data_IF_574304583755
#
_entry.id   IF_574304583755
#
_cell.length_a   1.000
_cell.length_b   1.000
_cell.length_c   1.000
_cell.angle_alpha   90.00
_cell.angle_beta   90.00
_cell.angle_gamma   90.00
#
_symmetry.space_group_name_H-M   'P 1'
#
loop_
_entity.id
_entity.type
_entity.pdbx_description
1 polymer ?
#
# COMPACT_ATOMS: atom_id res chain seq x y z
N UNK A 1 5.79 -11.13 -10.39
CA UNK A 1 6.53 -10.05 -10.21
C UNK A 1 6.44 -9.02 -11.57
N UNK A 2 5.82 -7.62 -11.18
CA UNK A 2 6.24 -6.93 -12.26
C UNK A 2 7.44 -5.51 -12.18
N UNK A 3 8.34 -5.92 -12.59
CA UNK A 3 9.74 -5.29 -12.51
C UNK A 3 9.99 -3.74 -13.47
N UNK A 4 10.42 -2.96 -13.08
CA UNK A 4 10.69 -1.54 -13.88
C UNK A 4 9.44 -1.37 -14.73
N UNK A 5 8.84 -0.35 -13.64
CA UNK A 5 7.60 -0.16 -14.62
C UNK A 5 7.03 1.27 -14.17
N UNK A 6 6.03 2.27 -14.66
CA UNK A 6 5.19 3.11 -13.97
C UNK A 6 3.76 2.72 -14.54
N UNK A 7 3.17 2.79 -13.45
CA UNK A 7 1.58 2.81 -13.22
C UNK A 7 1.46 4.22 -12.98
N UNK A 8 0.47 5.23 -13.88
CA UNK A 8 0.21 6.54 -13.85
C UNK A 8 -1.65 6.70 -13.65
N UNK A 9 -2.17 7.28 -13.22
CA UNK A 9 -3.52 7.95 -13.89
C UNK A 9 -4.25 6.79 -13.41
N UNK A 10 -4.22 5.69 -12.40
CA UNK A 10 -5.00 4.61 -12.07
C UNK A 10 -6.02 4.55 -11.15
N UNK A 11 -7.01 4.35 -11.14
CA UNK A 11 -7.90 3.85 -10.36
C UNK A 11 -8.32 2.41 -10.34
N UNK A 12 -7.47 1.59 -9.37
CA UNK A 12 -7.40 0.01 -9.32
C UNK A 12 -8.81 -0.05 -8.05
N UNK A 13 -10.15 -0.56 -8.63
CA UNK A 13 -11.09 -0.61 -7.86
C UNK A 13 -11.29 -2.07 -7.42
N UNK A 14 -11.75 -2.20 -6.45
CA UNK A 14 -12.23 -3.42 -6.22
C UNK A 14 -11.13 -5.24 -6.31
N UNK A 15 -10.07 -4.91 -6.21
CA UNK A 15 -9.42 -5.80 -6.53
C UNK A 15 -8.81 -6.75 -5.70
N UNK A 16 -8.98 -7.93 -5.53
CA UNK A 16 -8.49 -8.52 -4.54
C UNK A 16 -6.83 -8.93 -4.52
N UNK A 17 -6.11 -8.29 -4.58
CA UNK A 17 -4.37 -8.46 -4.39
C UNK A 17 -4.53 -9.43 -3.12
N UNK A 18 -3.64 -10.78 -3.88
CA UNK A 18 -3.53 -11.91 -3.22
C UNK A 18 -1.92 -11.75 -3.50
N UNK A 19 -1.15 -12.16 -2.74
CA UNK A 19 0.56 -12.39 -2.98
C UNK A 19 1.06 -11.48 -4.07
N UNK A 20 0.40 -10.07 -4.25
CA UNK A 20 0.79 -9.28 -5.41
C UNK A 20 2.46 -8.77 -5.11
N UNK A 21 3.21 -9.00 -6.00
CA UNK A 21 4.83 -8.55 -5.61
C UNK A 21 5.67 -7.19 -6.85
N UNK A 22 5.18 -6.26 -6.51
CA UNK A 22 5.80 -5.18 -7.10
C UNK A 22 7.28 -4.83 -6.78
N UNK A 23 8.36 -4.35 -7.66
CA UNK A 23 9.70 -4.63 -7.63
C UNK A 23 10.64 -3.10 -8.29
N UNK A 24 10.81 -1.92 -7.78
CA UNK A 24 11.10 -1.00 -8.62
C UNK A 24 10.11 -0.55 -9.51
N UNK A 25 8.57 0.00 -8.69
CA UNK A 25 7.52 0.42 -9.47
C UNK A 25 7.69 1.93 -8.97
N UNK A 26 7.35 2.84 -10.14
CA UNK A 26 6.49 4.00 -9.61
C UNK A 26 5.20 3.97 -9.51
N UNK A 27 4.72 4.34 -8.59
CA UNK A 27 3.15 4.55 -8.60
C UNK A 27 2.71 6.45 -8.01
N UNK A 28 2.53 6.96 -9.26
CA UNK A 28 1.97 8.20 -9.67
C UNK A 28 0.68 8.79 -9.53
N UNK A 29 -0.24 9.25 -8.57
CA UNK A 29 -1.90 9.21 -8.81
C UNK A 29 -2.82 8.46 -8.92
N UNK A 30 -2.11 7.33 -7.82
CA UNK A 30 -3.11 6.24 -7.94
C UNK A 30 -3.79 6.19 -6.35
N UNK A 31 -5.01 5.64 -6.79
CA UNK A 31 -5.71 4.85 -5.86
C UNK A 31 -5.78 3.32 -5.54
N UNK A 32 -5.39 2.33 -4.24
CA UNK A 32 -5.24 1.19 -4.01
C UNK A 32 -6.65 1.11 -3.06
N UNK A 33 -7.90 0.54 -3.66
CA UNK A 33 -9.05 -0.06 -2.71
C UNK A 33 -8.95 -1.78 -2.73
N UNK A 34 -9.80 -2.05 -1.68
CA UNK A 34 -10.20 -3.56 -1.59
C UNK A 34 -9.18 -4.35 -0.89
N UNK A 35 -9.06 -5.55 -0.89
CA UNK A 35 -8.36 -6.69 -0.22
C UNK A 35 -6.38 -6.64 -0.66
N UNK A 36 -5.74 -6.26 0.04
CA UNK A 36 -4.56 -6.37 -0.51
C UNK A 36 -3.62 -7.10 0.89
N UNK A 37 -3.61 -8.59 0.47
CA UNK A 37 -3.42 -9.66 1.72
C UNK A 37 -1.86 -10.46 0.74
N UNK A 38 -0.91 -10.49 1.55
CA UNK A 38 0.09 -10.77 1.20
C UNK A 38 0.79 -10.35 0.37
N UNK A 39 0.63 -8.67 -0.18
CA UNK A 39 1.11 -8.18 -0.88
C UNK A 39 3.13 -7.46 -0.48
N UNK A 40 3.75 -7.57 -1.92
CA UNK A 40 5.16 -7.02 -1.34
C UNK A 40 5.16 -6.05 -2.61
N UNK A 41 5.48 -4.58 -1.87
CA UNK A 41 6.16 -3.58 -2.17
C UNK A 41 7.70 -3.22 -1.96
N UNK A 42 8.65 -3.52 -3.02
CA UNK A 42 10.05 -3.13 -2.89
C UNK A 42 10.63 -2.20 -3.43
N UNK A 43 11.20 -1.54 -3.26
CA UNK A 43 12.04 -0.41 -3.81
C UNK A 43 10.66 0.61 -4.45
N UNK A 44 9.51 0.34 -4.46
CA UNK A 44 8.59 1.38 -5.19
C UNK A 44 8.65 2.71 -4.32
N UNK A 45 8.44 3.54 -5.61
CA UNK A 45 8.07 4.75 -5.02
C UNK A 45 6.49 5.57 -5.21
N UNK A 46 6.21 6.42 -4.28
CA UNK A 46 4.98 6.51 -3.84
C UNK A 46 4.41 8.13 -3.91
N UNK A 47 3.80 8.77 -5.02
CA UNK A 47 3.48 10.00 -5.52
C UNK A 47 2.09 10.47 -5.59
N UNK A 48 1.61 11.17 -5.02
CA UNK A 48 0.26 11.38 -4.94
C UNK A 48 -0.62 9.84 -4.60
N UNK A 49 -0.18 9.17 -3.99
CA UNK A 49 -0.82 7.41 -3.84
C UNK A 49 -1.64 7.87 -2.46
N UNK A 50 -2.90 6.93 -2.81
CA UNK A 50 -4.09 6.72 -1.61
C UNK A 50 -4.11 5.71 -1.30
N UNK A 51 -4.32 4.79 -0.80
CA UNK A 51 -4.88 3.75 0.15
C UNK A 51 -6.37 4.31 0.45
N UNK A 52 -7.68 3.63 -0.19
CA UNK A 52 -9.13 4.29 0.67
C UNK A 52 -9.66 2.82 0.29
N UNK A 53 -10.36 3.19 1.58
CA UNK A 53 -11.40 1.87 2.20
C UNK A 53 -10.86 0.03 1.72
N UNK A 54 -9.60 0.25 2.40
CA UNK A 54 -8.31 -1.12 1.93
C UNK A 54 -8.36 -1.70 3.18
N UNK A 55 -8.50 -3.20 3.01
CA UNK A 55 -7.48 -4.09 4.00
C UNK A 55 -6.65 -4.52 3.79
N UNK A 56 -5.69 -4.29 4.62
CA UNK A 56 -4.43 -4.13 4.24
C UNK A 56 -3.96 -5.38 5.35
N UNK A 57 -3.69 -6.86 4.85
CA UNK A 57 -3.16 -7.96 5.71
C UNK A 57 -1.57 -8.58 5.32
N UNK A 58 -1.56 -8.94 6.17
CA UNK A 58 0.63 -9.43 6.08
C UNK A 58 1.46 -8.77 4.64
N UNK A 59 1.44 -7.43 4.40
CA UNK A 59 1.72 -7.10 3.62
C UNK A 59 2.63 -6.07 3.87
N UNK A 60 3.59 -5.65 2.87
CA UNK A 60 5.12 -4.92 3.16
C UNK A 60 5.46 -4.37 2.01
N UNK A 61 6.03 -2.79 2.62
CA UNK A 61 6.41 -2.27 1.92
C UNK A 61 7.96 -1.33 1.91
N UNK A 62 9.06 -2.85 1.47
CA UNK A 62 10.44 -2.38 2.05
C UNK A 62 11.31 -1.45 0.53
N UNK A 63 11.81 -0.59 1.59
CA UNK A 63 12.78 0.28 0.75
C UNK A 63 11.72 1.09 0.35
N UNK A 64 10.55 1.57 0.40
CA UNK A 64 10.04 2.41 0.16
C UNK A 64 9.38 3.82 1.33
N UNK A 65 9.31 4.90 0.16
CA UNK A 65 8.81 6.26 1.33
C UNK A 65 7.18 6.18 1.67
N UNK A 66 7.04 6.15 2.50
CA UNK A 66 5.18 6.18 2.78
C UNK A 66 5.31 7.68 3.09
N UNK A 67 5.87 8.31 3.66
CA UNK A 67 5.50 9.31 4.22
C UNK A 67 4.39 10.43 3.82
N UNK A 68 4.57 10.23 2.24
CA UNK A 68 3.12 10.86 1.64
C UNK A 68 2.72 10.39 1.30
N UNK A 69 1.85 8.71 1.45
CA UNK A 69 0.73 8.24 1.02
C UNK A 69 -0.54 8.38 2.39
N UNK A 70 -0.96 8.55 1.74
CA UNK A 70 -2.55 8.76 2.47
C UNK A 70 -3.20 7.40 2.72
N UNK A 71 -3.43 7.12 4.11
CA UNK A 71 -4.63 6.21 3.97
C UNK A 71 -5.91 6.94 4.57
N UNK A 72 -7.40 6.02 4.12
CA UNK A 72 -8.52 7.04 3.85
C UNK A 72 -9.37 5.58 4.46
N UNK A 73 -10.14 5.90 5.43
CA UNK A 73 -11.44 4.54 6.29
C UNK A 73 -10.22 3.09 5.67
N UNK A 74 -8.95 2.97 6.34
CA UNK A 74 -8.41 1.45 6.00
C UNK A 74 -8.29 0.68 6.84
N UNK A 75 -7.85 -0.35 6.89
CA UNK A 75 -7.63 -1.69 8.12
C UNK A 75 -6.52 -2.31 7.59
N UNK A 76 -5.89 -2.30 9.00
CA UNK A 76 -4.94 -2.93 8.91
C UNK A 76 -4.42 -4.13 10.25
N UNK A 77 -3.91 -5.32 9.66
CA UNK A 77 -3.34 -6.19 10.67
C UNK A 77 -2.14 -5.92 11.83
N UNK A 78 -2.05 -6.23 12.59
CA UNK A 78 -0.86 -5.96 13.82
C UNK A 78 0.16 -5.90 13.41
N UNK A 79 0.73 -6.83 12.31
CA UNK A 79 1.77 -7.35 11.82
C UNK A 79 2.09 -5.84 10.63
N UNK A 80 1.09 -5.67 10.18
CA UNK A 80 1.30 -4.39 8.92
C UNK A 80 1.43 -3.08 9.75
N UNK A 81 0.52 -2.89 10.48
CA UNK A 81 0.18 -1.98 11.14
C UNK A 81 1.24 -1.13 11.83
N UNK A 82 2.40 -2.10 12.26
CA UNK A 82 3.51 -2.23 12.75
C UNK A 82 4.72 -1.67 12.33
N UNK A 83 4.52 -2.54 10.99
CA UNK A 83 5.27 -1.78 9.84
C UNK A 83 5.36 -0.62 8.76
N UNK A 84 4.02 -0.13 9.07
CA UNK A 84 3.83 1.51 8.31
C UNK A 84 4.19 2.03 9.58
N UNK A 85 3.97 2.09 11.05
CA UNK A 85 4.12 2.83 11.92
C UNK A 85 5.85 3.27 11.78
N UNK A 86 6.68 2.16 12.13
CA UNK A 86 8.32 2.18 11.81
C UNK A 86 8.22 2.56 10.85
N UNK A 87 7.56 2.55 9.71
CA UNK A 87 8.42 3.63 8.50
C UNK A 87 7.78 5.17 8.23
N UNK A 88 7.43 5.36 9.75
CA UNK A 88 7.18 6.78 9.83
C UNK A 88 5.74 7.20 8.42
N UNK A 89 5.01 6.02 8.00
CA UNK A 89 3.52 6.52 7.75
C UNK A 89 2.56 6.93 8.34
N UNK A 90 1.69 8.29 7.90
CA UNK A 90 0.37 8.55 8.56
C UNK A 90 -0.98 7.71 8.69
N UNK A 91 -0.82 6.86 10.15
CA UNK A 91 -1.86 6.09 10.48
C UNK A 91 -2.74 6.26 10.87
N UNK A 92 -3.25 7.89 10.57
CA UNK A 92 -4.71 8.54 11.38
C UNK A 92 -6.03 8.34 10.56
N UNK A 93 -5.46 7.38 8.85
CA UNK A 93 -6.92 6.97 8.71
C UNK A 93 -6.60 5.18 8.78
N UNK A 94 -5.97 4.40 9.64
CA UNK A 94 -6.07 2.70 9.94
C UNK A 94 -6.44 2.79 10.83
N UNK A 95 -7.42 1.67 10.87
CA UNK A 95 -8.08 0.86 12.12
C UNK A 95 -7.07 -0.26 12.25
N UNK A 96 -6.81 -0.82 13.27
CA UNK A 96 -6.22 -1.66 13.67
C UNK A 96 -7.33 -2.80 13.90
N UNK A 97 -6.82 -3.80 13.13
CA UNK A 97 -7.89 -4.84 13.30
C UNK A 97 -7.17 -6.14 13.91
N UNK A 98 -8.24 -6.90 14.83
CA UNK A 98 -7.45 -8.45 15.54
C UNK A 98 -7.05 -9.29 14.34
#
# INVERSE_FOLDING_TARGET
>A
EVSTSEFRNNKIENTNWQHASFKDIQFTEIIFNGLLEECSFTSCAFSKTTFKNATIKNSFFKYSDLKRVEFIDCHADKLTYAFLKNNQANLTGITLIS
#
